data_IF_594069820638
#
_entry.id   IF_594069820638
#
_cell.length_a   1.000
_cell.length_b   1.000
_cell.length_c   1.000
_cell.angle_alpha   90.00
_cell.angle_beta   90.00
_cell.angle_gamma   90.00
#
_symmetry.space_group_name_H-M   'P 1'
#
loop_
_entity.id
_entity.type
_entity.pdbx_description
1 polymer ?
#
# COMPACT_ATOMS: atom_id res chain seq x y z
N UNK A 1 -6.16 -1.09 -1.33
CA UNK A 1 -5.26 -1.79 -0.66
C UNK A 1 -4.68 -1.54 0.91
N UNK A 2 -4.84 -2.34 1.71
CA UNK A 2 -4.40 -1.30 3.17
C UNK A 2 -2.66 -1.59 2.92
N UNK A 3 -2.33 -2.84 2.10
CA UNK A 3 -0.94 -2.46 1.95
C UNK A 3 -0.13 -1.57 1.09
N UNK A 4 -0.85 -1.51 0.08
CA UNK A 4 -0.30 0.09 -1.11
C UNK A 4 -0.04 1.27 -0.15
N UNK A 5 -1.34 1.50 0.88
CA UNK A 5 -1.06 2.66 1.80
C UNK A 5 -0.37 2.54 2.70
N UNK A 6 -0.03 1.70 3.00
CA UNK A 6 1.06 1.17 3.96
C UNK A 6 2.50 1.64 3.72
N UNK A 7 2.77 1.10 2.55
CA UNK A 7 3.73 1.25 1.26
C UNK A 7 3.88 2.50 1.51
N UNK A 8 3.44 3.47 0.53
CA UNK A 8 3.27 4.69 0.44
C UNK A 8 4.00 5.86 1.10
N UNK A 9 3.73 5.27 2.48
CA UNK A 9 3.97 6.00 3.64
C UNK A 9 5.28 5.75 4.15
N UNK A 10 5.45 4.15 4.14
CA UNK A 10 7.25 3.71 4.53
C UNK A 10 7.80 3.65 3.22
N UNK A 11 7.77 4.15 2.04
CA UNK A 11 8.84 3.65 0.84
C UNK A 11 9.94 5.59 1.10
N UNK A 12 9.14 6.71 0.84
CA UNK A 12 10.46 7.82 1.72
C UNK A 12 11.05 7.53 2.56
N UNK A 13 10.47 7.36 3.98
CA UNK A 13 11.22 6.90 5.22
C UNK A 13 12.24 6.15 4.90
N UNK A 14 12.29 4.80 3.97
CA UNK A 14 12.89 3.77 3.64
C UNK A 14 13.68 4.41 2.71
N UNK A 15 13.74 4.74 1.51
CA UNK A 15 14.76 5.72 0.51
C UNK A 15 15.13 6.58 1.32
N UNK A 16 14.59 7.30 2.06
CA UNK A 16 15.82 8.35 2.77
C UNK A 16 16.70 7.54 3.72
N UNK A 17 16.22 6.48 4.59
CA UNK A 17 17.22 6.27 5.56
C UNK A 17 18.34 5.17 4.48
N UNK A 18 17.72 4.82 3.06
CA UNK A 18 18.81 4.04 2.17
C UNK A 18 18.49 4.96 0.74
N UNK A 19 19.51 5.98 0.79
CA UNK A 19 19.45 6.29 -0.57
C UNK A 19 19.72 5.52 -1.94
N UNK A 20 20.88 4.26 -1.48
CA UNK A 20 21.25 3.69 -2.85
C UNK A 20 20.63 2.46 -2.90
N UNK A 21 19.57 2.20 -2.11
CA UNK A 21 18.19 1.16 -2.31
C UNK A 21 17.76 0.69 -3.61
N UNK A 22 17.60 0.22 -4.55
CA UNK A 22 16.35 0.30 -5.72
C UNK A 22 14.91 -0.05 -4.98
N UNK A 23 14.10 0.51 -5.56
CA UNK A 23 12.76 0.52 -5.66
C UNK A 23 12.24 -0.93 -5.09
N UNK A 24 12.57 -1.99 -5.55
CA UNK A 24 12.33 -3.54 -5.43
C UNK A 24 13.15 -4.20 -4.23
N UNK A 25 14.18 -3.32 -3.64
CA UNK A 25 14.82 -3.65 -2.26
C UNK A 25 14.16 -3.12 -1.12
N UNK A 26 13.59 -1.80 -1.85
CA UNK A 26 12.74 -0.52 -0.64
C UNK A 26 11.31 -1.29 -0.59
N UNK A 27 10.62 -2.27 -1.67
CA UNK A 27 9.41 -2.63 -1.45
C UNK A 27 9.88 -4.43 -0.28
N UNK A 28 11.08 -5.39 -0.53
CA UNK A 28 11.24 -6.48 0.32
C UNK A 28 11.32 -5.96 1.47
N UNK A 29 12.17 -4.86 1.83
CA UNK A 29 12.39 -4.17 3.29
C UNK A 29 10.98 -3.96 3.78
N UNK A 30 9.58 -3.02 3.12
CA UNK A 30 8.76 -2.88 3.57
C UNK A 30 7.35 -3.72 3.78
N UNK A 31 7.78 -4.55 3.08
CA UNK A 31 7.26 -6.06 3.17
C UNK A 31 7.80 -6.63 4.44
N UNK A 32 8.82 -6.90 4.78
CA UNK A 32 8.86 -7.34 5.72
C UNK A 32 9.00 -6.63 6.92
N UNK A 33 8.66 -5.38 7.24
CA UNK A 33 8.04 -4.16 7.91
C UNK A 33 6.87 -4.41 8.13
N UNK A 34 5.76 -4.68 6.96
CA UNK A 34 4.39 -4.86 7.42
C UNK A 34 4.71 -6.32 7.89
N UNK A 35 5.10 -6.96 7.79
CA UNK A 35 5.29 -8.59 8.24
C UNK A 35 5.19 -8.32 9.98
N UNK A 36 6.62 -7.55 10.41
CA UNK A 36 6.85 -7.38 11.82
C UNK A 36 5.80 -6.66 12.37
N UNK A 37 5.21 -5.94 11.66
CA UNK A 37 4.41 -4.51 12.62
C UNK A 37 3.06 -4.97 13.23
N UNK A 38 2.35 -4.64 14.50
CA UNK A 38 1.52 -5.49 15.23
C UNK A 38 0.21 -5.44 14.68
N UNK A 39 -0.59 -6.35 14.90
CA UNK A 39 -1.67 -6.55 14.18
C UNK A 39 -2.92 -5.19 14.77
N UNK A 40 -2.29 -4.15 15.72
CA UNK A 40 -3.40 -2.57 15.70
C UNK A 40 -2.81 -2.30 14.59
N UNK A 41 -1.63 -1.72 14.34
CA UNK A 41 -1.31 -0.83 13.12
C UNK A 41 -2.02 -1.37 12.03
N UNK A 42 -1.91 -2.70 11.82
CA UNK A 42 -2.38 -3.45 10.56
C UNK A 42 -3.54 -2.85 10.52
N UNK A 43 -5.01 -3.15 11.57
CA UNK A 43 -6.16 -2.90 11.50
C UNK A 43 -6.76 -1.43 11.10
N UNK A 44 -5.71 -0.79 11.44
CA UNK A 44 -5.61 1.26 11.49
C UNK A 44 -5.53 0.86 9.74
N UNK A 45 -4.83 0.68 9.15
CA UNK A 45 -4.38 0.32 7.84
C UNK A 45 -5.24 -0.47 7.13
N UNK A 46 -5.82 -1.16 7.67
CA UNK A 46 -7.33 -2.29 6.93
C UNK A 46 -8.30 -0.95 6.75
N UNK A 47 -9.06 -0.81 8.05
CA UNK A 47 -10.06 0.46 7.90
C UNK A 47 -9.84 1.39 6.89
N UNK A 48 -8.66 2.48 7.06
CA UNK A 48 -8.38 3.86 6.31
C UNK A 48 -8.58 3.16 4.63
N UNK A 49 -7.92 1.71 4.43
CA UNK A 49 -8.29 1.06 3.26
C UNK A 49 -9.67 1.01 2.83
N UNK A 50 -10.48 0.11 3.52
CA UNK A 50 -11.86 -0.06 3.27
C UNK A 50 -12.75 1.20 2.79
N UNK A 51 -12.53 2.42 4.15
CA UNK A 51 -12.78 3.90 3.64
C UNK A 51 -12.76 4.30 2.47
N UNK A 52 -11.37 4.12 1.70
CA UNK A 52 -10.87 4.88 0.72
C UNK A 52 -11.65 3.80 -0.57
N UNK A 53 -11.31 2.46 -0.29
CA UNK A 53 -12.73 1.79 -1.31
C UNK A 53 -13.73 2.01 -1.31
N UNK A 54 -14.42 2.34 0.00
CA UNK A 54 -15.92 2.99 -0.50
C UNK A 54 -16.30 3.96 -0.52
N UNK A 55 -15.35 5.04 -0.55
CA UNK A 55 -15.43 6.24 -0.80
C UNK A 55 -15.65 6.26 -2.40
N UNK A 56 -14.00 5.48 -3.13
CA UNK A 56 -13.81 5.40 -4.71
C UNK A 56 -15.18 4.96 -5.15
N UNK A 57 -15.94 3.62 -4.70
CA UNK A 57 -16.99 3.45 -4.86
C UNK A 57 -18.21 4.38 -4.89
N UNK A 58 -18.48 5.12 -4.19
CA UNK A 58 -19.30 6.65 -4.11
C UNK A 58 -18.75 7.24 -4.88
N UNK A 59 -17.59 7.90 -5.12
CA UNK A 59 -16.94 8.90 -5.76
C UNK A 59 -17.50 8.43 -7.65
N UNK A 60 -17.33 6.67 -7.72
CA UNK A 60 -17.07 6.35 -9.00
C UNK A 60 -18.09 5.70 -9.60
N UNK A 61 -19.37 6.09 -9.13
CA UNK A 61 -20.38 4.77 -9.60
C UNK A 61 -20.02 4.59 -10.70
N UNK A 62 -20.19 2.95 -10.78
CA UNK A 62 -19.97 2.18 -12.08
C UNK A 62 -18.08 1.92 -12.44
N UNK A 63 -17.46 1.90 -11.61
CA UNK A 63 -16.02 1.98 -12.02
C UNK A 63 -15.67 0.00 -11.33
N UNK A 64 -15.69 -0.18 -12.87
CA UNK A 64 -15.33 -1.96 -13.29
C UNK A 64 -13.81 -2.00 -13.59
N UNK A 65 -13.20 -2.41 -12.75
CA UNK A 65 -11.99 -2.73 -12.56
C UNK A 65 -11.51 -3.61 -13.80
N UNK A 66 -11.12 -3.30 -15.29
CA UNK A 66 -10.76 -4.69 -16.60
C UNK A 66 -9.19 -3.88 -16.84
N UNK A 67 -8.60 -5.25 -16.49
CA UNK A 67 -7.09 -5.72 -16.56
C UNK A 67 -6.68 -5.28 -17.51
N UNK A 68 -6.09 -5.20 -18.63
CA UNK A 68 -5.58 -4.81 -19.62
C UNK A 68 -4.59 -6.13 -19.84
N UNK A 69 -5.04 -7.49 -20.59
CA UNK A 69 -3.99 -8.52 -21.03
C UNK A 69 -2.85 -8.24 -22.08
N UNK A 70 -1.99 -8.73 -20.99
CA UNK A 70 -0.47 -8.42 -21.62
C UNK A 70 -0.16 -8.90 -22.91
N UNK A 71 0.27 -8.52 -24.32
CA UNK A 71 0.13 -8.51 -25.32
C UNK A 71 1.93 -9.81 -25.25
#
# INVERSE_FOLDING_TARGET
NCWVIYRLDKHPEVMRANPDINNNDASKIISSLWHNEPEAVKDQYRKRAEDEKRQHAIDNPGYRYQPRKPS
#
